data_IF_268916475340
#
_entry.id   IF_268916475340
#
_cell.length_a   1.000
_cell.length_b   1.000
_cell.length_c   1.000
_cell.angle_alpha   90.00
_cell.angle_beta   90.00
_cell.angle_gamma   90.00
#
_symmetry.space_group_name_H-M   'P 1'
#
loop_
_entity.id
_entity.type
_entity.pdbx_description
1 polymer ?
#
# COMPACT_ATOMS: atom_id res chain seq x y z
N UNK A 1 -6.20 5.98 3.07
CA UNK A 1 -7.61 6.97 3.07
C UNK A 1 -7.44 7.98 3.86
N UNK A 2 -6.06 8.44 3.84
CA UNK A 2 -6.03 9.63 4.55
C UNK A 2 -6.40 11.20 4.21
N UNK A 3 -7.36 11.35 3.30
CA UNK A 3 -7.72 12.44 2.59
C UNK A 3 -7.02 12.79 1.54
N UNK A 4 -5.87 12.05 1.07
CA UNK A 4 -4.78 12.46 0.28
C UNK A 4 -5.30 11.89 -1.23
N UNK A 5 -5.51 12.90 -2.03
CA UNK A 5 -6.23 12.18 -3.62
C UNK A 5 -4.51 13.26 -4.43
N UNK A 6 -4.72 12.12 -5.89
CA UNK A 6 -3.89 12.66 -6.88
C UNK A 6 -3.89 11.93 -8.00
N UNK A 7 -3.58 12.65 -8.87
CA UNK A 7 -3.67 12.29 -10.44
C UNK A 7 -2.14 11.52 -11.18
N UNK A 8 -2.37 10.22 -11.40
CA UNK A 8 -1.03 9.66 -12.38
C UNK A 8 -1.09 10.42 -13.25
N UNK A 9 0.41 10.57 -12.91
CA UNK A 9 1.73 12.18 -13.92
C UNK A 9 2.09 10.73 -15.00
N UNK A 10 2.82 9.97 -14.77
CA UNK A 10 3.75 9.22 -15.43
C UNK A 10 3.70 7.58 -15.03
N UNK A 11 3.27 6.84 -15.74
CA UNK A 11 3.74 5.31 -15.92
C UNK A 11 4.90 5.18 -16.42
N UNK A 12 5.85 4.54 -15.54
CA UNK A 12 7.32 4.10 -15.53
C UNK A 12 7.44 2.70 -16.02
N UNK A 13 8.19 1.92 -16.64
CA UNK A 13 8.86 0.35 -16.73
C UNK A 13 9.26 0.57 -15.79
N UNK A 14 9.71 -0.83 -14.81
CA UNK A 14 9.35 -1.40 -13.47
C UNK A 14 11.31 -1.31 -13.08
N UNK A 15 12.31 -1.28 -14.55
CA UNK A 15 13.41 -1.33 -14.03
C UNK A 15 14.23 0.47 -13.69
N UNK A 16 13.28 1.69 -14.28
CA UNK A 16 13.62 2.65 -13.63
C UNK A 16 12.50 3.17 -12.48
N UNK A 17 12.35 1.95 -11.62
CA UNK A 17 11.78 2.25 -10.43
C UNK A 17 13.00 2.26 -9.64
N UNK A 18 12.76 3.31 -8.29
CA UNK A 18 13.51 2.64 -7.09
C UNK A 18 13.16 1.39 -6.35
N UNK A 19 14.72 0.69 -6.24
CA UNK A 19 14.22 -0.95 -6.05
C UNK A 19 14.93 -0.72 -4.64
N UNK A 20 14.62 -1.90 -3.37
CA UNK A 20 15.18 -2.40 -2.30
C UNK A 20 16.62 -3.05 -2.63
N UNK A 21 17.52 -3.49 -1.50
CA UNK A 21 18.68 -4.18 -1.63
C UNK A 21 18.43 -5.82 -1.46
N UNK A 22 16.98 -6.27 -2.11
CA UNK A 22 16.73 -7.41 -2.41
C UNK A 22 16.79 -7.58 -3.50
N UNK A 23 16.35 -5.94 -4.58
CA UNK A 23 16.02 -6.28 -5.95
C UNK A 23 14.81 -5.49 -6.22
N UNK A 24 13.78 -5.84 -4.90
CA UNK A 24 12.64 -6.17 -5.28
C UNK A 24 12.24 -4.51 -5.65
N UNK A 25 11.54 -3.65 -6.65
CA UNK A 25 11.38 -2.22 -7.36
C UNK A 25 10.06 -1.83 -6.40
N UNK A 26 10.17 -0.59 -6.00
CA UNK A 26 8.75 -0.11 -5.71
C UNK A 26 7.51 0.37 -6.46
N UNK A 27 6.52 0.23 -6.55
CA UNK A 27 5.23 0.11 -7.34
C UNK A 27 4.95 1.90 -7.22
N UNK A 28 4.75 2.44 -6.52
CA UNK A 28 4.11 3.95 -6.56
C UNK A 28 5.14 4.99 -5.30
N UNK A 29 5.68 5.96 -6.29
CA UNK A 29 6.42 6.93 -5.18
C UNK A 29 5.65 8.41 -4.73
N UNK A 30 5.11 8.87 -3.90
CA UNK A 30 4.54 9.44 -3.50
C UNK A 30 5.48 11.11 -2.71
N UNK A 31 4.61 12.11 -2.93
CA UNK A 31 5.75 13.28 -2.58
C UNK A 31 5.58 13.18 -1.11
N UNK A 32 6.64 13.64 -0.51
CA UNK A 32 6.40 13.87 1.24
C UNK A 32 5.94 14.89 1.33
N UNK A 33 5.79 16.33 1.35
CA UNK A 33 5.46 17.33 0.96
C UNK A 33 4.04 17.66 1.09
N UNK A 34 3.33 16.78 0.61
CA UNK A 34 2.02 16.69 1.06
C UNK A 34 1.15 15.97 2.35
N UNK A 35 2.35 15.55 3.41
CA UNK A 35 2.41 15.06 4.36
C UNK A 35 2.31 16.25 5.46
N UNK A 36 3.03 16.90 5.83
CA UNK A 36 3.57 18.06 6.67
C UNK A 36 2.12 19.56 6.41
N UNK A 37 1.69 19.26 5.20
CA UNK A 37 1.16 20.31 4.74
C UNK A 37 -0.49 20.58 5.12
N UNK A 38 -1.27 18.74 5.04
CA UNK A 38 -2.38 18.45 5.40
C UNK A 38 -2.90 18.29 7.15
N UNK A 39 -0.91 17.85 7.48
CA UNK A 39 -1.44 17.06 9.02
C UNK A 39 -1.97 15.91 8.88
N UNK A 40 -1.88 15.29 8.28
CA UNK A 40 -2.18 13.64 7.92
C UNK A 40 -0.99 12.47 8.34
N UNK A 41 -1.10 12.96 9.35
CA UNK A 41 0.58 11.79 9.77
C UNK A 41 -0.32 10.33 9.95
N UNK A 42 -1.67 9.83 9.97
CA UNK A 42 -1.98 8.55 10.39
C UNK A 42 -1.73 7.57 9.11
N UNK A 43 -1.10 8.73 7.53
CA UNK A 43 -1.23 7.73 6.42
C UNK A 43 0.74 7.11 6.64
N UNK A 44 1.56 7.56 7.24
CA UNK A 44 2.99 7.25 7.71
C UNK A 44 2.79 6.28 8.34
N UNK A 45 1.80 6.15 9.94
CA UNK A 45 1.89 5.09 10.25
C UNK A 45 1.21 3.98 9.74
N UNK A 46 -0.04 4.20 9.03
CA UNK A 46 -0.25 3.17 7.59
C UNK A 46 0.39 2.43 6.89
N UNK A 47 1.45 2.80 6.57
CA UNK A 47 2.39 2.35 5.48
C UNK A 47 3.76 2.10 6.19
N UNK A 48 3.84 2.31 8.00
CA UNK A 48 4.88 1.68 8.54
C UNK A 48 4.28 -0.30 9.13
N UNK A 49 2.89 -0.10 9.61
CA UNK A 49 2.22 -1.20 10.22
C UNK A 49 2.37 -2.32 8.59
N UNK A 50 1.62 -1.19 7.47
CA UNK A 50 1.74 -2.60 6.26
C UNK A 50 2.78 -3.01 5.62
N UNK A 51 4.07 -2.28 6.43
CA UNK A 51 5.38 -2.82 5.61
C UNK A 51 5.78 -4.29 7.00
N UNK A 52 5.39 -3.81 8.26
CA UNK A 52 5.19 -5.16 9.46
C UNK A 52 4.69 -5.85 8.73
N UNK A 53 3.04 -5.79 8.58
CA UNK A 53 2.07 -6.79 7.96
C UNK A 53 2.47 -7.80 6.86
N UNK A 54 3.32 -7.37 5.73
CA UNK A 54 3.95 -8.11 4.62
C UNK A 54 5.56 -8.60 4.89
N UNK A 55 5.96 -8.35 5.87
CA UNK A 55 7.22 -8.76 6.31
C UNK A 55 6.90 -10.44 7.26
N UNK A 56 5.79 -10.15 8.11
CA UNK A 56 5.21 -11.46 8.83
C UNK A 56 4.32 -12.17 8.00
N UNK A 57 3.93 -11.77 6.96
CA UNK A 57 3.31 -12.75 6.00
C UNK A 57 4.34 -13.60 5.28
N UNK A 58 5.36 -12.62 4.67
CA UNK A 58 6.52 -13.43 4.15
C UNK A 58 7.27 -14.77 4.50
N UNK A 59 7.36 -14.32 6.43
CA UNK A 59 7.81 -15.26 7.20
C UNK A 59 6.90 -16.23 7.40
N UNK A 60 5.66 -15.89 7.64
CA UNK A 60 4.19 -17.24 7.80
C UNK A 60 4.59 -18.20 6.39
N UNK A 61 5.13 -17.73 5.04
CA UNK A 61 4.96 -18.13 3.90
C UNK A 61 6.10 -19.29 3.72
N UNK A 62 7.20 -18.70 4.65
CA UNK A 62 7.89 -19.35 4.73
C UNK A 62 8.12 -20.18 5.41
N UNK A 63 7.52 -20.08 6.87
CA UNK A 63 7.41 -21.51 7.61
C UNK A 63 6.36 -22.19 6.73
N UNK A 64 5.01 -22.11 6.11
CA UNK A 64 4.60 -22.82 5.54
C UNK A 64 4.98 -23.64 4.48
N UNK A 65 6.06 -23.01 3.60
CA UNK A 65 7.06 -24.07 2.57
C UNK A 65 7.93 -24.97 3.55
N UNK A 66 8.14 -24.42 4.40
CA UNK A 66 8.48 -25.20 5.41
C UNK A 66 8.09 -26.42 5.84
N UNK A 67 6.90 -26.65 6.14
CA UNK A 67 5.92 -27.33 6.32
C UNK A 67 5.88 -28.44 5.21
N UNK A 68 5.56 -27.65 3.64
CA UNK A 68 5.35 -29.00 2.58
C UNK A 68 6.83 -29.88 2.38
N UNK A 69 8.12 -28.77 2.75
CA UNK A 69 9.38 -29.33 2.25
C UNK A 69 9.54 -30.49 3.49
N UNK A 70 9.04 -30.28 4.59
CA UNK A 70 9.89 -31.00 5.72
C UNK A 70 8.80 -31.82 6.85
N UNK A 71 7.57 -31.17 6.59
CA UNK A 71 6.48 -31.65 7.49
C UNK A 71 6.50 -31.51 9.00
N UNK A 72 7.48 -30.11 9.33
CA UNK A 72 7.35 -29.41 10.30
C UNK A 72 6.24 -28.27 10.63
N UNK A 73 5.77 -28.65 11.39
CA UNK A 73 5.10 -27.57 12.27
C UNK A 73 5.00 -26.31 13.75
N UNK A 74 6.27 -26.86 13.78
CA UNK A 74 6.39 -25.64 15.09
C UNK A 74 6.78 -25.00 14.40
N UNK A 75 7.66 -24.51 13.28
CA UNK A 75 8.03 -22.63 12.82
C UNK A 75 6.97 -22.07 12.90
N UNK A 76 5.62 -22.87 11.82
CA UNK A 76 4.72 -22.02 11.76
C UNK A 76 3.75 -21.62 13.20
N UNK A 77 3.43 -22.78 13.77
CA UNK A 77 2.55 -22.37 15.20
C UNK A 77 3.86 -21.53 16.02
N UNK A 78 4.96 -21.89 16.15
CA UNK A 78 5.60 -20.37 17.13
C UNK A 78 5.29 -19.00 15.68
N UNK A 79 5.22 -19.00 14.85
CA UNK A 79 5.43 -17.69 14.47
C UNK A 79 4.19 -17.28 15.02
N UNK A 80 3.11 -17.68 14.45
CA UNK A 80 1.64 -17.62 14.45
C UNK A 80 1.28 -17.23 16.14
N UNK A 81 2.00 -17.87 17.17
CA UNK A 81 2.18 -17.43 18.15
C UNK A 81 2.76 -16.07 18.53
N UNK A 82 3.51 -15.95 18.13
CA UNK A 82 4.47 -14.29 18.24
C UNK A 82 3.37 -13.52 17.65
N UNK A 83 3.19 -13.70 16.52
CA UNK A 83 2.30 -12.65 15.86
C UNK A 83 0.79 -12.00 16.49
N UNK A 84 0.07 -13.33 17.03
CA UNK A 84 -1.32 -13.09 17.47
C UNK A 84 -1.25 -13.62 18.86
N UNK A 85 0.04 -13.70 19.71
CA UNK A 85 -0.07 -14.00 21.44
C UNK A 85 -0.66 -15.40 21.85
N UNK A 86 -1.49 -15.55 22.73
CA UNK A 86 -1.99 -16.73 22.77
C UNK A 86 -3.55 -16.65 22.74
N UNK A 87 -3.54 -16.77 21.51
CA UNK A 87 -5.26 -16.16 20.86
C UNK A 87 -5.53 -18.14 21.38
N UNK A 88 -6.61 -18.28 21.68
CA UNK A 88 -7.71 -19.71 22.21
C UNK A 88 -8.37 -20.19 20.65
N UNK A 89 -8.14 -19.37 19.84
CA UNK A 89 -8.56 -19.57 18.23
C UNK A 89 -7.42 -20.04 17.64
N UNK A 90 -6.50 -19.64 17.82
CA UNK A 90 -5.20 -20.42 17.15
C UNK A 90 -4.66 -21.73 17.66
N UNK A 91 -4.76 -21.38 18.77
CA UNK A 91 -4.59 -23.15 19.59
C UNK A 91 -5.69 -23.98 19.56
N UNK A 92 -6.98 -23.80 19.46
CA UNK A 92 -7.96 -24.53 19.02
C UNK A 92 -7.68 -25.30 17.53
N UNK A 93 -7.28 -24.75 15.88
CA UNK A 93 -6.78 -25.07 15.29
C UNK A 93 -6.37 -26.41 14.93
N UNK A 94 -6.86 -27.71 14.18
CA UNK A 94 -6.27 -28.68 13.38
C UNK A 94 -4.73 -28.31 12.80
N UNK A 95 -4.15 -29.51 12.23
CA UNK A 95 -2.61 -28.58 11.78
C UNK A 95 -3.24 -28.71 9.95
N UNK A 96 -4.31 -29.14 9.46
CA UNK A 96 -4.67 -28.84 7.89
C UNK A 96 -5.01 -27.41 8.14
N UNK A 97 -5.60 -27.07 9.55
CA UNK A 97 -6.81 -25.54 9.32
C UNK A 97 -5.31 -24.36 9.50
N UNK A 98 -4.29 -24.77 10.25
CA UNK A 98 -3.08 -24.21 10.72
C UNK A 98 -3.03 -23.27 9.28
N UNK A 99 -2.25 -24.60 8.42
CA UNK A 99 -1.59 -24.45 7.18
C UNK A 99 -2.49 -23.69 6.20
N UNK A 100 -3.51 -23.68 6.54
CA UNK A 100 -4.43 -23.03 5.16
C UNK A 100 -4.36 -21.98 5.73
N UNK A 101 -4.65 -21.87 7.39
CA UNK A 101 -4.66 -20.36 7.44
C UNK A 101 -3.04 -19.64 7.00
N UNK A 102 -2.25 -20.50 7.51
CA UNK A 102 -0.94 -19.87 7.21
C UNK A 102 -0.84 -19.37 5.61
N UNK A 103 -1.27 -20.43 4.17
CA UNK A 103 -1.54 -19.54 3.48
C UNK A 103 -2.05 -18.84 3.27
N UNK A 104 -3.62 -18.41 3.59
CA UNK A 104 -4.01 -17.43 3.74
C UNK A 104 -3.35 -15.81 3.71
N UNK A 105 -2.47 -16.07 4.95
CA UNK A 105 -1.49 -15.28 5.38
C UNK A 105 -0.20 -14.93 4.87
N UNK A 106 0.24 -15.42 3.81
CA UNK A 106 0.95 -15.33 3.30
C UNK A 106 1.53 -14.04 2.12
N UNK A 107 0.45 -13.37 1.84
CA UNK A 107 0.53 -12.39 1.25
C UNK A 107 0.28 -10.79 2.34
N UNK A 108 0.38 -11.02 3.29
CA UNK A 108 0.31 -10.34 4.55
C UNK A 108 -0.53 -10.37 5.57
N UNK A 109 -0.35 -9.84 6.53
CA UNK A 109 -1.08 -10.28 8.08
C UNK A 109 -2.01 -9.44 8.35
N UNK A 110 -3.16 -9.93 8.11
CA UNK A 110 -4.57 -8.43 8.15
C UNK A 110 -4.52 -8.39 9.93
N UNK A 111 -4.57 -6.54 10.30
CA UNK A 111 -4.65 -6.10 11.37
C UNK A 111 -5.67 -5.30 11.46
N UNK A 112 -6.05 -5.45 12.66
CA UNK A 112 -7.23 -3.83 12.82
C UNK A 112 -6.32 -3.50 13.88
N UNK A 113 -7.03 -2.02 13.61
CA UNK A 113 -6.77 -0.81 14.67
C UNK A 113 -8.11 0.08 14.76
N UNK A 114 -8.72 -0.33 15.91
CA UNK A 114 -10.04 0.52 16.24
C UNK A 114 -9.73 1.90 16.28
N UNK A 115 -10.62 3.08 15.70
CA UNK A 115 -10.45 4.40 15.44
C UNK A 115 -9.88 5.12 17.11
N UNK A 116 -10.57 5.03 18.11
CA UNK A 116 -10.17 5.49 19.27
C UNK A 116 -9.57 4.78 20.08
N UNK A 117 -8.79 3.60 19.70
CA UNK A 117 -7.96 2.58 20.40
C UNK A 117 -7.07 1.53 19.46
N UNK A 118 -6.42 2.48 18.82
CA UNK A 118 -5.71 1.80 17.09
C UNK A 118 -4.26 1.58 18.28
N UNK A 119 -3.35 0.80 17.29
CA UNK A 119 -1.91 1.01 17.53
C UNK A 119 -1.21 2.09 18.09
N UNK A 120 -0.13 1.82 19.04
CA UNK A 120 0.39 3.27 19.13
C UNK A 120 1.85 2.80 18.44
N UNK A 121 2.79 3.99 18.42
CA UNK A 121 4.38 3.77 17.43
C UNK A 121 4.86 2.70 17.80
N UNK A 122 4.89 2.54 19.52
CA UNK A 122 6.14 1.39 19.86
C UNK A 122 5.41 -0.32 19.84
N UNK A 123 4.27 -0.18 19.36
CA UNK A 123 3.26 -1.12 18.96
C UNK A 123 3.87 -1.48 17.42
N UNK A 124 3.62 -1.05 16.46
CA UNK A 124 4.05 -0.64 15.35
C UNK A 124 5.47 -0.79 15.86
N UNK A 125 6.94 -0.60 15.97
CA UNK A 125 8.26 -0.63 16.39
C UNK A 125 8.37 -2.38 16.62
N UNK A 126 7.26 -2.64 17.46
CA UNK A 126 7.87 -4.08 18.04
C UNK A 126 7.40 -4.86 16.70
N UNK A 127 6.64 -4.61 15.89
CA UNK A 127 6.13 -5.34 14.57
C UNK A 127 7.15 -5.37 14.10
N UNK A 128 7.21 -4.36 13.43
CA UNK A 128 8.38 -3.94 12.18
C UNK A 128 9.53 -4.99 12.61
N UNK A 129 10.20 -4.67 14.16
CA UNK A 129 11.51 -5.64 14.72
C UNK A 129 10.69 -7.37 14.74
N UNK A 130 9.37 -7.45 14.62
CA UNK A 130 9.39 -9.16 14.78
C UNK A 130 9.37 -9.39 13.40
N UNK A 131 8.79 -8.72 12.32
CA UNK A 131 9.07 -8.97 11.07
C UNK A 131 10.68 -8.52 10.55
N UNK A 132 11.70 -8.36 11.51
CA UNK A 132 13.11 -8.26 11.08
C UNK A 132 13.49 -6.79 10.22
N UNK A 133 12.55 -5.99 10.32
CA UNK A 133 12.94 -4.26 10.04
C UNK A 133 13.46 -3.82 10.68
N UNK A 134 13.72 -2.57 9.85
CA UNK A 134 13.90 -1.69 11.02
C UNK A 134 13.14 -0.49 12.05
N UNK A 135 13.26 -1.00 13.37
CA UNK A 135 12.21 0.10 13.97
C UNK A 135 11.72 1.29 13.19
N UNK A 136 12.89 1.74 12.64
CA UNK A 136 12.58 3.51 11.80
C UNK A 136 11.19 3.41 10.42
N UNK A 137 11.32 2.02 10.48
CA UNK A 137 10.26 1.73 8.41
C UNK A 137 10.79 2.58 7.85
N UNK A 138 12.05 2.90 7.72
CA UNK A 138 12.63 3.56 6.61
C UNK A 138 13.93 2.50 6.43
N UNK A 139 14.45 2.39 4.72
CA UNK A 139 15.14 1.76 3.93
C UNK A 139 16.38 2.34 3.44
N UNK A 140 17.24 1.79 3.11
CA UNK A 140 17.45 2.15 1.71
C UNK A 140 17.32 1.78 0.55
N UNK A 141 17.48 2.76 -0.31
CA UNK A 141 16.73 2.56 -1.70
C UNK A 141 18.02 2.50 -2.80
N UNK A 142 17.85 1.80 -3.56
CA UNK A 142 18.70 2.38 -5.20
C UNK A 142 18.22 3.12 -6.01
N UNK A 143 18.85 3.92 -6.90
CA UNK A 143 17.96 4.81 -7.98
C UNK A 143 18.02 3.66 -9.47
N UNK A 144 16.75 3.03 -9.90
CA UNK A 144 16.88 2.26 -10.67
C UNK A 144 17.50 2.47 -12.24
N UNK A 145 17.28 3.89 -12.00
CA UNK A 145 18.12 4.40 -13.50
C UNK A 145 19.96 4.40 -13.63
N UNK A 146 20.38 4.53 -12.07
CA UNK A 146 21.85 4.84 -12.20
C UNK A 146 22.42 4.19 -11.38
N UNK A 147 21.92 3.08 -10.73
CA UNK A 147 22.42 2.16 -9.73
C UNK A 147 22.58 2.53 -8.11
N UNK A 148 22.69 3.85 -8.04
CA UNK A 148 23.64 4.39 -7.41
C UNK A 148 22.59 4.62 -6.02
N UNK A 149 22.42 4.34 -5.11
CA UNK A 149 22.02 4.33 -3.45
C UNK A 149 21.68 5.34 -3.03
N UNK A 150 20.18 6.15 -2.46
CA UNK A 150 20.26 7.24 -2.31
C UNK A 150 20.89 8.02 -0.88
N UNK A 151 21.35 9.20 -1.12
CA UNK A 151 21.43 10.05 0.12
C UNK A 151 21.55 9.69 1.71
N UNK A 152 19.82 9.27 1.35
CA UNK A 152 19.13 9.44 2.56
C UNK A 152 18.47 7.80 2.46
N UNK A 153 17.70 7.63 4.10
CA UNK A 153 16.73 6.19 3.88
C UNK A 153 15.71 6.89 3.61
N UNK A 154 14.96 6.18 3.14
CA UNK A 154 13.40 6.75 3.04
C UNK A 154 12.21 5.51 2.89
N UNK A 155 11.44 6.34 3.84
CA UNK A 155 10.43 5.19 4.39
C UNK A 155 9.49 4.24 3.14
N UNK A 156 9.35 3.20 3.48
CA UNK A 156 9.00 2.11 2.31
C UNK A 156 7.91 1.22 3.19
N UNK A 157 6.79 1.12 2.45
CA UNK A 157 5.89 0.61 3.20
C UNK A 157 4.35 0.13 2.40
N UNK A 158 3.84 -0.69 2.86
CA UNK A 158 2.59 -1.20 2.12
C UNK A 158 1.31 0.13 2.60
N UNK A 159 0.59 0.95 1.68
CA UNK A 159 -0.64 2.03 1.80
C UNK A 159 -1.73 1.22 1.11
N UNK A 160 -3.22 1.30 1.71
CA UNK A 160 -4.44 0.98 1.04
C UNK A 160 -4.40 2.11 0.06
N UNK A 161 -4.49 2.05 -1.16
CA UNK A 161 -4.86 2.65 -2.23
C UNK A 161 -6.81 2.72 -2.53
N UNK A 162 -7.32 3.78 -3.25
CA UNK A 162 -8.41 3.40 -3.95
C UNK A 162 -8.44 4.41 -5.34
N UNK A 163 -9.04 3.90 -6.00
CA UNK A 163 -9.40 4.19 -7.76
C UNK A 163 -10.76 5.36 -7.53
N UNK A 164 -10.27 6.25 -7.44
CA UNK A 164 -11.86 7.03 -8.06
C UNK A 164 -12.51 6.89 -8.89
N UNK A 165 -13.79 6.79 -9.41
CA UNK A 165 -14.21 7.34 -10.36
C UNK A 165 -14.47 8.42 -11.15
N UNK A 166 -13.44 9.31 -10.94
CA UNK A 166 -13.26 10.44 -11.14
C UNK A 166 -12.17 10.03 -12.91
N UNK A 167 -12.71 9.10 -13.60
CA UNK A 167 -11.93 9.14 -14.88
C UNK A 167 -11.79 10.06 -16.05
N UNK A 168 -10.25 10.11 -16.33
CA UNK A 168 -10.00 11.09 -17.67
C UNK A 168 -10.78 11.03 -18.54
N UNK A 169 -11.36 9.98 -19.18
CA UNK A 169 -11.89 9.72 -20.28
C UNK A 169 -13.20 10.75 -20.47
N UNK A 170 -14.05 10.31 -19.10
CA UNK A 170 -15.22 11.42 -18.91
C UNK A 170 -15.01 13.04 -18.93
N UNK A 171 -13.41 13.36 -18.43
CA UNK A 171 -13.63 14.67 -18.07
C UNK A 171 -12.96 15.49 -19.40
N UNK A 172 -12.21 14.69 -20.50
CA UNK A 172 -11.55 15.36 -21.57
C UNK A 172 -13.00 15.29 -22.32
N UNK A 173 -13.27 17.11 -22.54
CA UNK A 173 -13.92 17.57 -24.18
C UNK A 173 -13.31 18.55 -24.46
N UNK A 174 -13.82 18.69 -26.16
CA UNK A 174 -12.88 19.49 -27.20
C UNK A 174 -14.51 19.66 -27.72
N UNK A 175 -14.02 21.12 -28.60
CA UNK A 175 -15.13 22.11 -29.11
C UNK A 175 -14.75 22.32 -30.56
N UNK A 176 -14.55 22.33 -31.77
CA UNK A 176 -14.29 23.61 -32.56
C UNK A 176 -15.15 23.98 -33.18
N UNK A 177 -16.58 23.20 -33.61
CA UNK A 177 -17.98 23.96 -34.14
C UNK A 177 -18.93 23.13 -33.52
N UNK A 178 -20.15 24.02 -33.51
CA UNK A 178 -21.18 23.11 -32.52
C UNK A 178 -23.03 23.67 -32.23
N UNK A 179 -23.39 23.07 -32.43
CA UNK A 179 -24.74 24.03 -32.02
C UNK A 179 -24.57 25.21 -30.99
N UNK A 180 -25.36 25.60 -31.40
CA UNK A 180 -26.25 27.14 -30.67
C UNK A 180 -27.88 27.33 -30.19
N UNK A 181 -27.41 28.28 -29.23
CA UNK A 181 -28.65 28.27 -28.69
C UNK A 181 -29.63 29.41 -29.36
N UNK A 182 -31.02 29.13 -29.28
CA UNK A 182 -31.39 29.96 -30.79
C UNK A 182 -31.60 31.51 -30.19
N UNK A 183 -31.89 31.49 -28.32
CA UNK A 183 -32.13 32.63 -28.25
C UNK A 183 -31.15 33.54 -27.72
N UNK A 184 -30.24 33.27 -27.12
CA UNK A 184 -28.75 33.61 -27.05
C UNK A 184 -27.51 33.57 -28.11
N UNK A 185 -27.82 33.05 -29.40
CA UNK A 185 -27.31 32.79 -30.32
C UNK A 185 -25.54 32.53 -29.64
N UNK A 186 -25.44 32.01 -28.56
CA UNK A 186 -24.46 31.31 -28.19
C UNK A 186 -24.49 30.23 -27.64
N UNK A 187 -23.01 29.43 -27.82
CA UNK A 187 -22.82 27.66 -27.63
C UNK A 187 -23.41 26.96 -26.87
N UNK A 188 -24.03 26.07 -27.08
CA UNK A 188 -24.43 25.03 -25.99
C UNK A 188 -23.76 25.16 -24.81
N UNK A 189 -24.37 24.55 -23.44
CA UNK A 189 -23.45 24.05 -22.28
C UNK A 189 -23.52 22.60 -22.71
N UNK A 190 -22.08 21.84 -21.84
CA UNK A 190 -21.73 20.38 -21.25
C UNK A 190 -21.88 19.42 -22.71
N UNK A 191 -20.77 18.31 -22.04
CA UNK A 191 -20.43 17.62 -23.08
C UNK A 191 -21.24 16.71 -24.36
N UNK A 192 -22.43 16.25 -23.41
CA UNK A 192 -23.20 15.88 -24.12
C UNK A 192 -24.07 16.59 -24.91
N UNK A 193 -23.86 17.65 -25.08
CA UNK A 193 -24.38 18.42 -26.32
C UNK A 193 -23.05 19.19 -27.37
N UNK A 194 -22.42 18.43 -27.35
CA UNK A 194 -20.98 19.59 -27.93
C UNK A 194 -21.04 20.68 -27.33
N UNK A 195 -21.31 20.89 -26.38
CA UNK A 195 -21.56 22.81 -25.75
C UNK A 195 -19.95 22.88 -25.91
N UNK A 196 -19.81 24.22 -25.70
CA UNK A 196 -18.56 25.18 -25.47
C UNK A 196 -18.25 25.04 -23.60
N UNK A 197 -17.11 25.55 -23.41
CA UNK A 197 -17.01 25.99 -22.23
C UNK A 197 -17.26 27.44 -22.00
N UNK A 198 -17.73 27.59 -20.38
CA UNK A 198 -18.39 28.92 -20.31
C UNK A 198 -17.16 29.77 -19.68
N UNK A 199 -16.93 30.94 -20.68
CA UNK A 199 -15.87 31.93 -20.26
C UNK A 199 -16.59 33.02 -19.03
#
# INVERSE_FOLDING_TARGET
RHGNKGVVSKIVPSEDMPFLGDGTPVDIVLNPLGVPSRMNVGQILETHLGWACAGLGQRIGQAVDAYYGRTDLKPLRETLRKVYGEDETIRSLGEGELVELGENLRHGVPIATPVFDGAKEKDIEAMLELAGLDHSGQVSLHDGRTGDEFDRKVTVGYIYMLKLHHLVDDKIHARSIGPYSLVTQQPLGGKAQFGGQRF
#
